data_IF_663134845158
#
_entry.id   IF_663134845158
#
_cell.length_a   1.000
_cell.length_b   1.000
_cell.length_c   1.000
_cell.angle_alpha   90.00
_cell.angle_beta   90.00
_cell.angle_gamma   90.00
#
_symmetry.space_group_name_H-M   'P 1'
#
loop_
_entity.id
_entity.type
_entity.pdbx_description
1 polymer ?
#
# COMPACT_ATOMS: atom_id res chain seq x y z
N UNK A 1 -0.96 -75.19 3.96
CA UNK A 1 -0.36 -74.09 4.17
C UNK A 1 -1.25 -72.87 3.29
N UNK A 2 -0.81 -71.59 3.88
CA UNK A 2 -1.48 -70.54 3.12
C UNK A 2 -2.84 -70.21 3.17
N UNK A 3 -3.70 -69.06 3.28
CA UNK A 3 -2.88 -67.93 3.37
C UNK A 3 -4.16 -66.89 3.67
N UNK A 4 -4.45 -66.54 4.90
CA UNK A 4 -4.92 -64.81 5.08
C UNK A 4 -4.74 -63.47 4.82
N UNK A 5 -5.50 -63.11 3.94
CA UNK A 5 -4.93 -61.82 3.45
C UNK A 5 -5.91 -60.81 3.94
N UNK A 6 -5.54 -60.36 5.01
CA UNK A 6 -6.34 -59.24 5.87
C UNK A 6 -5.41 -57.67 4.97
N UNK A 7 -6.57 -57.20 4.21
CA UNK A 7 -6.91 -55.95 3.50
C UNK A 7 -6.77 -54.80 4.83
N UNK A 8 -5.38 -54.15 4.05
CA UNK A 8 -5.32 -52.84 5.29
C UNK A 8 -5.71 -51.79 4.31
N UNK A 9 -6.90 -51.37 4.92
CA UNK A 9 -7.36 -49.96 4.07
C UNK A 9 -6.48 -48.92 4.77
N UNK A 10 -5.66 -48.21 3.86
CA UNK A 10 -4.73 -47.40 4.20
C UNK A 10 -5.87 -45.95 3.88
N UNK A 11 -5.77 -44.89 5.50
CA UNK A 11 -6.75 -43.84 5.23
C UNK A 11 -5.43 -42.91 4.55
N UNK A 12 -5.59 -42.28 3.65
CA UNK A 12 -5.32 -40.89 2.57
C UNK A 12 -5.61 -39.69 3.62
N UNK A 13 -4.70 -39.27 4.43
CA UNK A 13 -5.05 -37.71 5.35
C UNK A 13 -4.82 -37.00 4.02
N UNK A 14 -5.67 -35.96 3.97
CA UNK A 14 -5.70 -35.10 3.23
C UNK A 14 -5.12 -34.12 3.94
N UNK A 15 -3.93 -33.87 3.23
CA UNK A 15 -2.96 -32.32 3.53
C UNK A 15 -3.34 -31.19 3.14
N UNK A 16 -3.88 -30.29 4.00
CA UNK A 16 -4.55 -29.32 3.93
C UNK A 16 -3.14 -28.42 3.61
N UNK A 17 -3.61 -28.02 2.60
CA UNK A 17 -2.70 -27.38 1.75
C UNK A 17 -2.86 -25.97 2.09
N UNK A 18 -2.35 -24.96 3.26
CA UNK A 18 -2.82 -23.96 3.79
C UNK A 18 -2.26 -22.99 2.42
N UNK A 19 -2.71 -22.22 1.74
CA UNK A 19 -2.42 -21.16 0.91
C UNK A 19 -2.13 -19.80 1.81
N UNK A 20 -0.57 -20.71 1.10
CA UNK A 20 0.00 -18.57 1.85
C UNK A 20 -0.48 -17.53 0.88
N UNK A 21 -1.09 -16.56 1.27
CA UNK A 21 -1.59 -15.42 0.62
C UNK A 21 -0.70 -14.64 -0.25
N UNK A 22 -0.37 -14.68 -1.11
CA UNK A 22 0.94 -14.46 -2.45
C UNK A 22 0.68 -13.10 -2.42
N UNK A 23 0.60 -11.99 -1.28
CA UNK A 23 0.09 -10.59 -1.63
C UNK A 23 0.40 -10.14 -0.16
N UNK A 24 1.30 -10.16 0.60
CA UNK A 24 1.77 -9.46 1.56
C UNK A 24 2.81 -8.60 1.28
N UNK A 25 2.44 -7.30 0.76
CA UNK A 25 4.08 -6.76 0.45
C UNK A 25 4.19 -6.28 2.03
N UNK A 26 5.28 -6.50 2.07
CA UNK A 26 6.39 -6.80 3.36
C UNK A 26 6.71 -5.59 3.91
N UNK A 27 6.15 -5.25 4.88
CA UNK A 27 5.98 -3.98 5.45
C UNK A 27 6.87 -4.28 5.93
N UNK A 28 8.69 -3.79 5.48
CA UNK A 28 9.71 -3.94 6.35
C UNK A 28 9.34 -2.68 7.25
N UNK A 29 9.05 -2.93 8.54
CA UNK A 29 8.35 -1.68 9.80
C UNK A 29 9.80 -1.51 9.95
N UNK A 30 9.56 -0.30 10.62
CA UNK A 30 10.66 0.81 10.92
C UNK A 30 10.99 -0.03 12.27
N UNK A 31 10.70 -1.08 12.67
CA UNK A 31 10.95 -2.37 13.94
C UNK A 31 11.81 -3.33 13.55
N UNK A 32 12.60 -2.92 12.42
CA UNK A 32 14.06 -3.56 12.06
C UNK A 32 14.90 -2.37 13.30
N UNK A 33 14.66 -2.32 14.40
CA UNK A 33 15.46 -1.74 15.15
C UNK A 33 16.78 -2.59 15.72
N UNK A 34 17.82 -2.33 14.80
CA UNK A 34 18.73 -2.88 15.31
C UNK A 34 18.88 -4.15 16.29
N UNK A 35 18.34 -5.68 15.39
CA UNK A 35 18.81 -6.57 15.85
C UNK A 35 20.02 -6.78 14.98
N UNK A 36 20.95 -6.07 15.51
CA UNK A 36 21.94 -7.06 15.25
C UNK A 36 22.17 -8.34 15.85
N UNK A 37 21.63 -9.15 15.08
CA UNK A 37 21.83 -10.95 14.26
C UNK A 37 23.27 -10.99 14.81
N UNK A 38 23.82 -11.09 15.53
CA UNK A 38 25.24 -11.24 15.65
C UNK A 38 26.25 -12.40 15.18
N UNK A 39 24.89 -13.03 13.85
CA UNK A 39 25.96 -13.87 13.36
C UNK A 39 25.45 -13.80 11.58
N UNK A 40 24.67 -12.29 11.28
CA UNK A 40 24.48 -12.16 9.93
C UNK A 40 24.71 -10.98 9.56
N UNK A 41 25.74 -10.34 10.10
CA UNK A 41 26.36 -8.94 9.23
C UNK A 41 27.51 -8.93 8.83
N UNK A 42 28.02 -10.44 8.68
CA UNK A 42 29.83 -11.04 8.18
C UNK A 42 30.74 -9.92 8.65
N UNK A 43 30.00 -8.96 9.97
CA UNK A 43 31.74 -7.94 10.32
C UNK A 43 31.73 -6.87 9.95
N UNK A 44 30.47 -6.56 9.02
CA UNK A 44 30.69 -5.19 8.35
C UNK A 44 29.68 -3.85 9.45
N UNK A 45 30.91 -2.82 9.47
CA UNK A 45 30.69 -1.67 9.97
C UNK A 45 29.36 -1.36 9.86
N UNK A 46 28.61 -1.77 10.41
CA UNK A 46 27.63 -0.58 10.21
C UNK A 46 27.27 0.68 10.90
N UNK A 47 27.42 1.77 10.00
CA UNK A 47 27.15 3.03 10.91
C UNK A 47 25.25 3.16 11.46
N UNK A 48 25.23 4.24 12.57
CA UNK A 48 23.69 4.68 12.40
C UNK A 48 22.95 4.75 11.10
N UNK A 49 21.42 4.34 11.74
CA UNK A 49 20.94 4.31 10.46
C UNK A 49 20.10 6.19 10.57
N UNK A 50 20.83 6.43 9.57
CA UNK A 50 20.39 8.36 9.51
C UNK A 50 20.18 8.31 8.07
N UNK A 51 19.02 8.71 7.80
CA UNK A 51 18.87 9.32 6.51
C UNK A 51 19.50 10.63 6.04
N UNK A 52 19.91 10.30 4.54
CA UNK A 52 20.63 11.27 3.94
C UNK A 52 19.87 12.63 3.64
N UNK A 53 18.35 12.68 3.72
CA UNK A 53 17.73 13.63 3.57
C UNK A 53 18.03 14.80 4.66
N UNK A 54 18.28 14.23 6.26
CA UNK A 54 18.95 14.84 7.21
C UNK A 54 19.71 15.93 7.78
N UNK A 55 21.21 15.67 6.71
CA UNK A 55 21.91 15.58 6.20
C UNK A 55 22.04 16.93 5.67
N UNK A 56 23.28 17.76 6.34
CA UNK A 56 23.30 19.36 6.04
C UNK A 56 23.62 19.58 4.69
N UNK A 57 22.24 20.00 3.74
CA UNK A 57 22.27 20.68 2.15
C UNK A 57 23.19 21.35 2.17
N UNK A 58 24.20 22.16 2.30
CA UNK A 58 25.26 23.18 1.99
C UNK A 58 26.48 22.46 2.61
N UNK A 59 26.60 21.03 3.55
CA UNK A 59 27.90 20.56 3.18
C UNK A 59 28.71 20.35 1.74
N UNK A 60 29.87 20.48 1.94
CA UNK A 60 31.35 20.38 1.42
C UNK A 60 31.23 18.25 1.11
N UNK A 61 30.16 18.23 0.49
CA UNK A 61 30.30 16.36 0.16
C UNK A 61 30.80 16.36 -1.05
N UNK A 62 31.23 15.27 -1.26
CA UNK A 62 32.62 14.98 -2.57
C UNK A 62 31.30 14.34 -3.44
N UNK A 63 30.27 13.09 -3.10
CA UNK A 63 28.64 13.35 -3.96
C UNK A 63 28.10 14.35 -3.21
N UNK A 64 27.91 15.44 -4.26
CA UNK A 64 26.44 16.69 -3.59
C UNK A 64 24.89 16.06 -4.10
N UNK A 65 24.94 15.45 -4.80
CA UNK A 65 23.23 14.52 -5.06
C UNK A 65 23.01 13.96 -3.73
N UNK A 66 23.87 12.98 -3.19
CA UNK A 66 23.39 11.82 -2.04
C UNK A 66 23.95 11.92 -0.68
N UNK A 67 24.59 14.01 -0.95
CA UNK A 67 25.50 14.13 0.74
C UNK A 67 26.24 13.08 1.30
N UNK A 68 27.37 12.67 0.58
CA UNK A 68 27.82 11.64 1.09
C UNK A 68 29.67 12.20 0.71
N UNK A 69 30.45 11.44 1.57
CA UNK A 69 31.53 11.76 1.59
C UNK A 69 32.61 10.42 0.64
N UNK A 70 33.61 10.48 -0.31
CA UNK A 70 34.71 9.48 -0.59
C UNK A 70 35.06 8.49 0.93
N UNK A 71 34.63 7.68 0.68
CA UNK A 71 34.88 6.34 1.68
C UNK A 71 34.23 5.88 3.13
N UNK A 72 33.40 7.24 3.10
CA UNK A 72 32.33 6.82 4.49
C UNK A 72 31.96 5.46 4.31
N UNK A 73 31.70 4.91 5.35
CA UNK A 73 31.19 4.02 5.51
C UNK A 73 29.47 3.79 5.16
N UNK A 74 28.86 2.91 4.82
CA UNK A 74 27.62 3.06 4.37
C UNK A 74 26.66 1.99 5.34
N UNK A 75 25.80 2.57 5.72
CA UNK A 75 24.91 1.63 6.25
C UNK A 75 23.99 0.69 5.41
N UNK A 76 23.94 -0.77 5.86
CA UNK A 76 23.39 -1.79 5.07
C UNK A 76 21.93 -1.04 4.42
N UNK A 77 20.96 -0.84 4.75
CA UNK A 77 19.90 -0.22 4.23
C UNK A 77 20.36 1.03 3.39
N UNK A 78 21.05 1.41 2.90
CA UNK A 78 21.12 2.68 2.05
C UNK A 78 20.17 2.76 1.07
N UNK A 79 19.34 1.73 0.39
CA UNK A 79 18.67 1.66 -0.88
C UNK A 79 17.68 2.76 0.22
N UNK A 80 17.25 1.96 1.32
CA UNK A 80 15.76 3.13 1.82
C UNK A 80 16.67 4.54 2.95
N UNK A 81 17.69 4.57 3.62
CA UNK A 81 17.99 5.95 4.00
C UNK A 81 18.99 6.58 2.88
N UNK A 82 18.76 6.48 1.66
CA UNK A 82 19.62 7.56 0.64
C UNK A 82 18.68 8.32 0.44
N UNK A 83 19.04 9.31 -0.35
CA UNK A 83 18.33 10.89 -1.00
C UNK A 83 16.99 10.54 -1.60
N UNK A 84 17.12 9.30 -2.47
CA UNK A 84 16.35 8.94 -3.62
C UNK A 84 15.41 7.78 -2.72
N UNK A 85 15.15 7.45 -1.89
CA UNK A 85 14.23 6.97 -0.65
C UNK A 85 13.12 8.35 -0.89
N UNK A 86 11.53 7.32 -0.82
CA UNK A 86 10.92 8.48 -0.36
C UNK A 86 10.99 9.22 1.06
N UNK A 87 10.80 10.90 0.96
CA UNK A 87 10.63 11.55 1.74
C UNK A 87 10.28 11.82 3.06
N UNK A 88 10.93 11.91 4.50
CA UNK A 88 10.49 11.42 5.46
C UNK A 88 10.37 12.73 6.28
N UNK A 89 9.47 12.91 6.47
CA UNK A 89 8.36 14.29 6.76
C UNK A 89 8.48 14.28 8.87
N UNK A 90 9.36 15.17 9.30
CA UNK A 90 9.76 15.82 10.52
C UNK A 90 8.25 16.18 11.30
N UNK A 91 7.73 17.39 10.58
CA UNK A 91 6.68 18.24 11.41
C UNK A 91 5.69 17.69 11.89
N UNK A 92 5.03 17.00 11.84
CA UNK A 92 3.63 15.62 12.02
C UNK A 92 3.96 14.75 12.51
N UNK A 93 3.70 14.24 13.58
CA UNK A 93 3.64 12.60 13.52
C UNK A 93 3.11 11.78 12.85
N UNK A 94 2.99 10.44 12.11
CA UNK A 94 2.25 9.87 11.07
C UNK A 94 0.73 9.55 11.38
N UNK A 95 0.36 8.94 12.84
CA UNK A 95 -0.65 8.89 13.62
C UNK A 95 -2.26 10.19 13.59
N UNK A 96 -1.01 11.20 14.15
CA UNK A 96 -1.81 12.47 13.70
C UNK A 96 -1.86 13.02 12.20
N UNK A 97 -0.94 12.96 11.69
CA UNK A 97 -1.37 13.13 10.10
C UNK A 97 -2.33 12.25 9.41
N UNK A 98 -2.36 11.15 9.95
CA UNK A 98 -3.47 10.07 9.34
C UNK A 98 -4.50 10.59 9.96
N UNK A 99 -4.71 10.74 11.14
CA UNK A 99 -5.71 11.17 12.02
C UNK A 99 -6.83 12.87 11.16
N UNK A 100 -5.94 13.91 11.46
CA UNK A 100 -6.08 15.26 10.27
C UNK A 100 -6.94 14.81 8.65
N UNK A 101 -6.24 14.03 8.14
CA UNK A 101 -6.49 12.81 6.68
C UNK A 101 -7.98 12.66 6.92
N UNK A 102 -8.13 11.64 7.72
CA UNK A 102 -9.35 11.05 7.94
C UNK A 102 -10.31 11.64 8.44
N UNK A 103 -10.21 13.09 9.50
CA UNK A 103 -11.01 14.44 9.69
C UNK A 103 -11.62 14.93 8.41
N UNK A 104 -10.37 15.34 7.63
CA UNK A 104 -10.77 16.44 6.52
C UNK A 104 -11.65 15.43 5.80
N UNK A 105 -11.24 14.29 5.15
CA UNK A 105 -12.02 13.50 3.78
C UNK A 105 -13.69 13.28 4.58
N UNK A 106 -13.49 12.80 5.88
CA UNK A 106 -15.13 12.36 6.98
C UNK A 106 -16.06 13.94 6.72
N UNK A 107 -15.62 14.90 7.16
CA UNK A 107 -15.97 16.39 6.64
C UNK A 107 -16.30 16.77 6.03
N UNK A 108 -15.63 16.43 4.38
CA UNK A 108 -15.66 16.79 3.24
C UNK A 108 -17.11 16.04 2.36
N UNK A 109 -16.85 14.58 2.25
CA UNK A 109 -17.69 13.55 2.56
C UNK A 109 -18.90 13.04 3.05
N UNK A 110 -19.00 13.66 4.47
CA UNK A 110 -20.03 13.68 5.44
C UNK A 110 -21.19 15.12 4.96
N UNK A 111 -20.09 16.03 4.78
CA UNK A 111 -21.19 17.56 4.14
C UNK A 111 -22.10 17.04 3.09
N UNK A 112 -21.17 16.02 1.78
CA UNK A 112 -21.55 15.94 0.60
C UNK A 112 -22.75 15.15 0.76
N UNK A 113 -22.92 14.32 1.63
CA UNK A 113 -23.75 13.30 2.17
C UNK A 113 -25.17 13.48 3.49
N UNK A 114 -24.88 14.81 3.67
CA UNK A 114 -25.76 14.85 4.10
C UNK A 114 -26.96 16.36 3.09
N UNK A 115 -25.79 16.81 2.67
CA UNK A 115 -26.54 17.75 1.31
C UNK A 115 -26.84 16.69 0.38
N UNK A 116 -26.67 15.64 0.09
CA UNK A 116 -27.41 14.85 -1.15
C UNK A 116 -28.93 14.33 -0.12
N UNK A 117 -28.84 13.79 1.06
CA UNK A 117 -30.32 13.59 1.60
C UNK A 117 -31.15 14.76 1.97
N UNK A 118 -30.82 16.09 2.46
CA UNK A 118 -31.62 16.79 2.76
C UNK A 118 -32.08 17.84 1.23
N UNK A 119 -31.42 17.85 0.48
CA UNK A 119 -31.66 19.14 -0.34
C UNK A 119 -32.75 18.33 -1.32
N UNK A 120 -33.77 19.39 -1.40
CA UNK A 120 -34.74 18.65 -2.38
C UNK A 120 -34.06 18.40 -4.03
N UNK A 121 -35.14 17.84 -4.53
CA UNK A 121 -34.92 16.88 -5.86
C UNK A 121 -35.50 18.51 -6.86
N UNK A 122 -35.19 18.64 -7.67
CA UNK A 122 -35.18 19.32 -8.62
C UNK A 122 -36.92 19.33 -9.30
N UNK A 123 -37.39 20.70 -8.87
CA UNK A 123 -38.62 21.03 -9.51
C UNK A 123 -39.27 20.99 -10.59
N UNK A 124 -38.49 20.06 -11.59
CA UNK A 124 -38.98 20.23 -12.94
C UNK A 124 -38.76 18.84 -13.29
N UNK A 125 -39.98 18.34 -14.59
CA UNK A 125 -39.85 17.09 -15.05
C UNK A 125 -38.91 16.75 -16.06
N UNK A 126 -38.31 15.76 -16.18
CA UNK A 126 -36.83 15.19 -16.83
C UNK A 126 -37.46 15.86 -18.40
N UNK A 127 -36.59 15.75 -19.67
CA UNK A 127 -37.15 16.30 -20.78
C UNK A 127 -36.94 15.05 -21.80
N UNK A 128 -38.62 14.74 -21.48
CA UNK A 128 -39.45 13.93 -22.39
C UNK A 128 -39.21 14.28 -23.91
N UNK A 129 -38.88 13.14 -24.57
CA UNK A 129 -38.56 13.15 -25.87
C UNK A 129 -39.63 12.36 -27.02
N UNK A 130 -40.51 12.77 -27.72
CA UNK A 130 -41.24 11.66 -28.30
C UNK A 130 -40.68 10.51 -28.44
N UNK A 131 -41.72 9.30 -28.22
CA UNK A 131 -41.41 7.77 -27.83
C UNK A 131 -39.65 7.91 -27.39
N UNK A 132 -39.09 8.69 -26.71
CA UNK A 132 -37.67 8.38 -26.11
C UNK A 132 -36.68 8.14 -26.89
N UNK A 133 -36.70 9.06 -28.33
CA UNK A 133 -36.20 8.63 -29.57
C UNK A 133 -35.79 7.18 -30.08
N UNK A 134 -37.04 6.77 -29.74
CA UNK A 134 -36.53 4.61 -29.76
C UNK A 134 -35.72 4.91 -31.68
N UNK A 135 -36.38 5.42 -32.70
CA UNK A 135 -36.03 5.42 -33.59
C UNK A 135 -34.31 6.01 -34.01
N UNK A 136 -34.02 7.15 -33.73
CA UNK A 136 -33.07 7.88 -33.73
C UNK A 136 -32.28 6.99 -32.89
N UNK A 137 -31.82 6.04 -32.05
CA UNK A 137 -31.12 5.93 -30.97
C UNK A 137 -30.88 4.20 -31.75
N UNK A 138 -31.57 3.67 -32.83
CA UNK A 138 -31.13 2.75 -33.29
C UNK A 138 -32.35 1.39 -33.17
N UNK A 139 -33.66 2.03 -32.74
CA UNK A 139 -34.57 1.09 -33.38
C UNK A 139 -34.73 -0.24 -32.35
N UNK A 140 -35.95 -0.99 -32.26
CA UNK A 140 -36.36 -1.68 -31.76
C UNK A 140 -35.08 -3.26 -32.09
N UNK A 141 -34.48 -3.51 -30.61
CA UNK A 141 -33.39 -4.06 -30.46
C UNK A 141 -31.83 -3.81 -30.42
N UNK A 142 -32.00 -2.69 -30.15
CA UNK A 142 -30.42 -2.12 -29.94
C UNK A 142 -30.41 -2.18 -28.26
N UNK A 143 -29.23 -2.98 -27.65
CA UNK A 143 -28.98 -2.52 -26.32
C UNK A 143 -28.94 -1.36 -25.65
N UNK A 144 -29.78 -0.51 -24.80
CA UNK A 144 -30.22 0.87 -24.35
C UNK A 144 -29.03 0.69 -23.77
N UNK A 145 -28.50 1.85 -23.21
CA UNK A 145 -27.78 2.16 -22.46
C UNK A 145 -28.77 2.35 -20.97
N UNK A 146 -28.55 0.80 -20.31
CA UNK A 146 -29.29 1.28 -18.85
C UNK A 146 -29.05 1.83 -17.76
#
# INVERSE_FOLDING_TARGET
MLSRRIGRIQRLGAVAQVARPAGAIQKRCISQADVEDPNMNGGYVNPLPIKRQFRDPNGDWWDKQQRRNYGEPVHEDDDILGLFSPEEYTHTKPATAFFQLGCFVTAVFGLCGVVYVFYPDKQSYPKEYEGGLEKELGGPGVTRAS
#
